data_IF_444155523233
#
_entry.id   IF_444155523233
#
_cell.length_a   1.000
_cell.length_b   1.000
_cell.length_c   1.000
_cell.angle_alpha   90.00
_cell.angle_beta   90.00
_cell.angle_gamma   90.00
#
_symmetry.space_group_name_H-M   'P 1'
#
loop_
_entity.id
_entity.type
_entity.pdbx_description
1 polymer ?
#
# COMPACT_ATOMS: atom_id res chain seq x y z
N UNK A 1 -4.89 20.56 -5.20
CA UNK A 1 -4.89 18.83 -5.50
C UNK A 1 -5.87 17.98 -4.04
N UNK A 2 -7.11 17.47 -4.29
CA UNK A 2 -7.31 17.43 -2.17
C UNK A 2 -7.79 15.74 -2.95
N UNK A 3 -7.22 14.83 -0.95
CA UNK A 3 -7.25 13.33 -1.55
C UNK A 3 -8.75 12.97 -1.37
N UNK A 4 -9.29 12.12 -1.96
CA UNK A 4 -10.64 11.57 -2.44
C UNK A 4 -9.87 9.73 -2.39
N UNK A 5 -11.12 9.14 -2.13
CA UNK A 5 -11.36 8.05 -2.19
C UNK A 5 -10.99 7.27 -3.43
N UNK A 6 -11.10 8.05 -4.68
CA UNK A 6 -11.00 8.10 -6.17
C UNK A 6 -9.45 7.82 -6.23
N UNK A 7 -8.60 8.59 -5.45
CA UNK A 7 -7.14 8.76 -5.38
C UNK A 7 -6.75 7.76 -4.86
N UNK A 8 -7.31 7.66 -3.57
CA UNK A 8 -6.50 6.25 -2.89
C UNK A 8 -6.48 5.10 -3.59
N UNK A 9 -7.84 4.77 -4.18
CA UNK A 9 -8.25 3.44 -5.21
C UNK A 9 -6.79 3.31 -6.17
N UNK A 10 -6.85 4.88 -6.92
CA UNK A 10 -5.65 4.67 -7.73
C UNK A 10 -4.33 4.79 -7.17
N UNK A 11 -3.98 5.44 -6.25
CA UNK A 11 -2.81 5.44 -5.71
C UNK A 11 -2.36 4.00 -5.27
N UNK A 12 -3.41 3.13 -4.72
CA UNK A 12 -3.04 1.67 -3.95
C UNK A 12 -2.99 0.76 -5.23
N UNK A 13 -4.07 1.07 -6.28
CA UNK A 13 -3.59 -0.10 -7.73
C UNK A 13 -2.55 0.36 -8.06
N UNK A 14 -1.70 1.35 -8.55
CA UNK A 14 -0.91 1.31 -8.68
C UNK A 14 0.39 0.72 -8.14
N UNK A 15 0.90 0.92 -6.90
CA UNK A 15 1.19 0.30 -6.01
C UNK A 15 1.35 -1.24 -6.12
N UNK A 16 -0.24 -1.78 -6.61
CA UNK A 16 0.07 -2.86 -7.21
C UNK A 16 0.31 -3.37 -8.04
N UNK A 17 -0.43 -2.65 -9.17
CA UNK A 17 0.42 -2.84 -10.47
C UNK A 17 2.02 -2.73 -10.61
N UNK A 18 2.44 -1.89 -9.78
CA UNK A 18 4.17 -2.33 -9.36
C UNK A 18 4.73 -3.40 -8.75
N UNK A 19 3.84 -3.69 -7.58
CA UNK A 19 4.14 -5.27 -7.41
C UNK A 19 4.48 -6.06 -8.44
N UNK A 20 3.49 -6.22 -9.38
CA UNK A 20 3.15 -7.07 -9.89
C UNK A 20 4.17 -7.38 -10.87
N UNK A 21 4.36 -5.58 -11.31
CA UNK A 21 5.61 -5.50 -12.50
C UNK A 21 6.72 -5.89 -11.91
N UNK A 22 6.91 -5.28 -10.78
CA UNK A 22 8.76 -6.25 -10.34
C UNK A 22 8.51 -7.63 -9.83
N UNK A 23 7.40 -8.55 -9.99
CA UNK A 23 7.47 -10.04 -9.63
C UNK A 23 7.87 -10.54 -11.39
N UNK A 24 7.77 -9.62 -12.31
CA UNK A 24 8.53 -10.04 -13.12
C UNK A 24 9.54 -9.53 -13.76
N UNK A 25 9.85 -8.42 -13.41
CA UNK A 25 11.49 -8.00 -13.83
C UNK A 25 12.30 -8.40 -12.43
N UNK A 26 11.73 -8.41 -11.44
CA UNK A 26 12.94 -9.15 -10.43
C UNK A 26 14.04 -10.44 -11.15
N UNK A 27 13.40 -11.42 -11.20
CA UNK A 27 14.20 -12.55 -11.81
C UNK A 27 14.58 -12.43 -13.17
N UNK A 28 14.40 -11.58 -13.84
CA UNK A 28 14.88 -11.04 -15.13
C UNK A 28 16.40 -10.46 -14.51
N UNK A 29 16.48 -9.42 -13.80
CA UNK A 29 17.52 -8.71 -13.24
C UNK A 29 17.99 -9.52 -11.79
N UNK A 30 18.10 -10.37 -11.81
CA UNK A 30 18.28 -10.79 -10.47
C UNK A 30 18.55 -10.25 -9.23
N UNK A 31 17.89 -9.06 -9.40
CA UNK A 31 17.33 -8.19 -7.81
C UNK A 31 15.71 -8.56 -7.23
N UNK A 32 16.03 -8.43 -5.81
CA UNK A 32 15.10 -8.17 -4.99
C UNK A 32 14.36 -6.88 -4.32
N UNK A 33 14.02 -5.82 -5.42
CA UNK A 33 12.90 -5.08 -4.86
C UNK A 33 11.30 -5.34 -4.37
N UNK A 34 11.39 -4.52 -3.62
CA UNK A 34 10.09 -4.94 -2.50
C UNK A 34 10.37 -5.98 -1.86
N UNK A 35 11.35 -6.72 -1.78
CA UNK A 35 11.53 -8.15 -1.23
C UNK A 35 10.37 -9.15 -1.58
N UNK A 36 10.41 -9.46 -3.01
CA UNK A 36 9.45 -9.98 -3.61
C UNK A 36 10.02 -11.62 -4.03
N UNK A 37 11.18 -11.87 -3.89
CA UNK A 37 11.72 -13.10 -4.42
C UNK A 37 12.49 -13.64 -2.91
N UNK A 38 12.80 -13.00 -2.30
CA UNK A 38 13.67 -13.54 -0.90
C UNK A 38 13.07 -12.59 -0.01
N UNK A 39 13.18 -13.45 1.34
CA UNK A 39 13.03 -11.96 2.37
C UNK A 39 14.23 -11.63 2.44
N UNK A 40 14.51 -10.10 2.84
CA UNK A 40 15.77 -9.39 3.70
C UNK A 40 16.39 -9.94 4.78
N UNK A 41 17.96 -10.21 4.64
CA UNK A 41 18.78 -10.47 5.45
C UNK A 41 18.64 -10.11 6.98
N UNK A 42 18.30 -8.51 6.81
CA UNK A 42 17.63 -8.00 8.54
C UNK A 42 16.96 -8.59 9.24
N UNK A 43 16.78 -8.69 10.34
CA UNK A 43 15.82 -9.06 11.50
C UNK A 43 15.13 -7.77 11.40
N UNK A 44 14.28 -7.74 10.94
CA UNK A 44 12.94 -6.51 10.90
C UNK A 44 11.48 -7.08 11.41
N UNK A 45 11.20 -6.16 12.44
CA UNK A 45 10.05 -7.08 12.89
C UNK A 45 8.82 -6.20 11.84
N UNK A 46 8.88 -5.70 10.57
CA UNK A 46 7.83 -6.10 9.74
C UNK A 46 7.85 -7.46 8.77
N UNK A 47 8.70 -7.90 9.10
CA UNK A 47 9.26 -9.38 8.60
C UNK A 47 8.89 -10.57 8.94
N UNK A 48 7.65 -10.10 9.61
CA UNK A 48 6.71 -11.29 10.97
C UNK A 48 6.20 -12.52 10.17
N UNK A 49 5.92 -12.67 9.26
CA UNK A 49 5.51 -13.59 8.61
C UNK A 49 6.14 -14.61 7.37
N UNK A 50 6.63 -15.82 7.30
CA UNK A 50 7.40 -16.15 6.53
C UNK A 50 7.06 -16.23 5.23
N UNK A 51 8.03 -16.16 4.37
CA UNK A 51 8.36 -15.31 3.00
C UNK A 51 7.29 -16.79 2.56
N UNK A 52 6.46 -16.42 1.30
CA UNK A 52 5.60 -15.03 0.97
C UNK A 52 4.62 -14.49 1.54
N UNK A 53 4.03 -14.96 2.84
CA UNK A 53 3.00 -14.62 3.34
C UNK A 53 2.78 -13.17 3.64
N UNK A 54 4.21 -12.60 4.46
CA UNK A 54 3.74 -11.09 4.44
C UNK A 54 3.80 -10.73 3.83
N UNK A 55 3.75 -10.74 2.33
CA UNK A 55 3.50 -9.64 1.23
C UNK A 55 2.08 -9.65 1.26
N UNK A 56 1.35 -10.38 1.29
CA UNK A 56 -0.80 -9.53 1.44
C UNK A 56 -0.56 -8.98 2.59
N UNK A 57 0.28 -9.17 3.66
CA UNK A 57 -0.50 -8.26 5.14
C UNK A 57 0.16 -7.16 5.01
N UNK A 58 1.52 -6.89 4.25
CA UNK A 58 2.45 -5.24 4.53
C UNK A 58 1.03 -5.25 3.30
N UNK A 59 0.58 -5.14 1.92
CA UNK A 59 -0.50 -5.03 0.99
C UNK A 59 -1.89 -4.19 2.20
N UNK A 60 -1.98 -5.30 2.93
CA UNK A 60 -3.38 -5.17 3.61
C UNK A 60 -2.62 -3.91 4.96
N UNK A 61 -2.15 -3.90 5.47
CA UNK A 61 -1.28 -3.19 6.13
C UNK A 61 -1.21 -1.46 5.44
N UNK A 62 -0.53 -1.42 4.42
CA UNK A 62 -0.13 -0.29 3.30
C UNK A 62 -1.88 0.44 3.34
N UNK A 63 -2.71 -0.37 2.88
CA UNK A 63 -4.17 -0.25 2.11
C UNK A 63 -4.64 0.86 3.73
N UNK A 64 -4.31 0.44 5.24
CA UNK A 64 -5.08 0.63 6.13
C UNK A 64 -4.47 1.71 6.53
N UNK A 65 -3.56 2.15 5.89
CA UNK A 65 -2.37 3.48 6.40
C UNK A 65 -2.86 4.67 5.16
N UNK A 66 -3.25 4.03 3.94
CA UNK A 66 -3.30 4.69 2.78
C UNK A 66 -4.97 5.31 3.32
N UNK A 67 -5.75 4.44 4.25
CA UNK A 67 -7.51 4.85 4.90
C UNK A 67 -7.43 6.02 6.05
N UNK A 68 -6.47 5.62 7.04
CA UNK A 68 -5.90 6.18 8.07
C UNK A 68 -5.85 7.85 7.38
N UNK A 69 -4.46 8.01 6.42
CA UNK A 69 -3.78 9.43 5.96
C UNK A 69 -5.38 10.00 5.19
N UNK A 70 -6.28 9.17 4.57
CA UNK A 70 -7.49 9.77 4.13
C UNK A 70 -9.01 10.37 5.01
N UNK A 71 -8.48 9.91 5.90
CA UNK A 71 -9.67 9.98 7.25
C UNK A 71 -10.36 11.69 7.47
N UNK A 72 -8.61 12.40 7.87
CA UNK A 72 -9.36 13.52 8.19
C UNK A 72 -10.31 14.28 7.37
N UNK A 73 -9.53 13.83 6.19
CA UNK A 73 -10.09 15.00 4.81
C UNK A 73 -11.61 14.50 4.40
N UNK A 74 -11.88 12.93 4.93
CA UNK A 74 -13.35 12.25 4.52
C UNK A 74 -14.18 12.80 5.69
N UNK A 75 -13.79 13.40 6.74
CA UNK A 75 -14.45 13.28 8.24
C UNK A 75 -14.96 14.92 7.23
N UNK A 76 -13.77 15.60 7.57
CA UNK A 76 -13.76 16.95 7.32
C UNK A 76 -14.74 17.76 6.30
N UNK A 77 -14.80 16.77 4.82
CA UNK A 77 -16.00 16.84 4.10
C UNK A 77 -17.25 16.08 4.01
N UNK A 78 -17.53 15.24 5.37
CA UNK A 78 -18.97 15.03 5.50
C UNK A 78 -19.54 15.81 6.32
N UNK A 79 -18.36 16.77 7.34
CA UNK A 79 -19.03 17.95 8.44
C UNK A 79 -19.30 19.11 7.68
N UNK A 80 -18.67 19.55 6.39
CA UNK A 80 -19.23 20.81 5.84
C UNK A 80 -20.37 20.55 5.17
N UNK A 81 -20.13 19.19 4.31
CA UNK A 81 -21.76 18.74 4.02
C UNK A 81 -23.33 18.37 4.45
N UNK A 82 -23.02 18.36 6.17
CA UNK A 82 -23.85 18.66 7.07
C UNK A 82 -24.39 20.34 7.70
N UNK A 83 -23.72 20.83 7.53
CA UNK A 83 -23.24 22.24 7.25
C UNK A 83 -24.25 23.05 6.86
N UNK A 84 -23.64 23.09 5.59
CA UNK A 84 -24.57 23.80 4.16
C UNK A 84 -26.09 22.84 4.16
N UNK A 85 -26.50 22.19 4.66
CA UNK A 85 -28.23 22.12 4.88
C UNK A 85 -28.67 21.91 6.07
#
# INVERSE_FOLDING_TARGET
MRPTLASLARAFGLLLLLTITLLVVNPLLGSNYMFLQQPPDSASPFFFAPWPYYIPVLAGIGLLFFGVLLAPFAIADRWRRRRGR
#
